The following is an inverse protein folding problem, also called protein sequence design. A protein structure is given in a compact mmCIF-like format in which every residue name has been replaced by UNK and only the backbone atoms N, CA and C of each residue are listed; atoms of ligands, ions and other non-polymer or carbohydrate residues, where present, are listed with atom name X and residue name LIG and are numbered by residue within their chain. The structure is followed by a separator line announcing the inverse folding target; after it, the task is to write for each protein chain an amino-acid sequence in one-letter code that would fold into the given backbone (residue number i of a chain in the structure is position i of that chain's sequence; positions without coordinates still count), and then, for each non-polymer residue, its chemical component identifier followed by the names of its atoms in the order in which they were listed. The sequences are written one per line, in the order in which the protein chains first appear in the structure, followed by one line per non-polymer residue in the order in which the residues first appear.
data_IF_683153647518
#
_entry.id   IF_683153647518
#
_cell.length_a   1.000
_cell.length_b   1.000
_cell.length_c   1.000
_cell.angle_alpha   90.00
_cell.angle_beta   90.00
_cell.angle_gamma   90.00
#
_symmetry.space_group_name_H-M   'P 1'
#
loop_
_entity.id
_entity.type
_entity.pdbx_description
1 polymer ?
#
# COMPACT_ATOMS: atom_id res chain seq x y z
N UNK A 1 5.31 -7.85 -26.38
CA UNK A 1 4.51 -7.52 -25.59
C UNK A 1 3.89 -8.68 -24.65
N UNK A 2 3.38 -8.41 -23.80
CA UNK A 2 2.61 -8.84 -22.80
C UNK A 2 1.04 -8.61 -22.19
N UNK A 3 0.57 -9.69 -21.67
CA UNK A 3 -0.92 -9.65 -21.05
C UNK A 3 -1.02 -10.15 -19.89
N UNK A 4 -1.61 -8.56 -19.15
CA UNK A 4 -1.26 -8.61 -17.35
C UNK A 4 -2.23 -9.61 -16.68
N UNK A 5 -2.49 -10.81 -16.74
CA UNK A 5 -2.75 -12.00 -16.20
C UNK A 5 -3.56 -11.73 -14.87
N UNK A 6 -2.52 -10.95 -13.81
CA UNK A 6 -3.67 -10.36 -12.60
C UNK A 6 -2.94 -9.13 -12.25
N UNK A 7 -3.49 -8.53 -11.66
CA UNK A 7 -2.76 -7.28 -10.73
C UNK A 7 -3.74 -7.30 -9.10
N UNK A 8 -2.73 -6.64 -8.31
CA UNK A 8 -3.35 -6.22 -6.94
C UNK A 8 -4.47 -6.11 -6.55
N UNK A 9 -4.81 -6.11 -5.77
CA UNK A 9 -5.55 -4.92 -4.26
C UNK A 9 -4.88 -4.13 -3.75
N UNK A 10 -5.62 -2.88 -3.54
CA UNK A 10 -4.63 -1.89 -3.23
C UNK A 10 -5.44 -1.42 -1.90
N UNK A 11 -4.91 -1.22 -0.60
CA UNK A 11 -5.71 -0.59 0.35
C UNK A 11 -4.70 0.74 0.39
N UNK A 12 -4.96 2.33 0.68
CA UNK A 12 -4.45 3.27 1.22
C UNK A 12 -4.61 3.16 2.89
N UNK A 13 -4.03 3.68 3.23
CA UNK A 13 -3.08 3.86 4.95
C UNK A 13 -3.05 5.16 5.38
N UNK A 14 -4.02 5.67 6.11
CA UNK A 14 -3.21 7.15 6.87
C UNK A 14 -4.00 6.73 8.24
N UNK A 15 -2.08 7.34 8.78
CA UNK A 15 -2.14 7.22 10.24
C UNK A 15 -1.75 8.47 10.57
N UNK A 16 -2.78 8.87 11.77
CA UNK A 16 -2.38 10.08 12.46
C UNK A 16 -2.02 9.71 13.49
N UNK A 17 -0.85 10.25 14.38
CA UNK A 17 -0.31 10.31 15.54
C UNK A 17 -0.37 11.67 16.29
N UNK A 18 -1.35 11.67 18.13
CA UNK A 18 -1.32 12.54 18.39
C UNK A 18 -0.71 12.31 19.91
N UNK A 19 0.52 13.17 19.75
CA UNK A 19 1.17 13.55 21.45
C UNK A 19 0.73 14.77 22.18
N UNK A 20 1.60 15.69 22.79
CA UNK A 20 1.66 16.46 23.51
C UNK A 20 2.95 17.49 23.43
N UNK A 21 2.40 18.92 22.73
CA UNK A 21 3.41 19.47 22.63
C UNK A 21 4.08 20.26 24.26
N UNK A 22 5.25 20.53 23.99
CA UNK A 22 6.07 20.76 25.20
C UNK A 22 7.58 21.75 24.79
N UNK A 23 7.96 22.47 25.07
CA UNK A 23 9.37 23.35 25.04
C UNK A 23 10.71 22.33 25.26
N UNK A 24 11.29 22.17 24.28
CA UNK A 24 11.90 20.84 24.25
C UNK A 24 12.78 21.24 24.78
N UNK A 25 13.52 22.60 25.32
CA UNK A 25 14.92 22.76 26.28
C UNK A 25 14.38 23.09 27.59
N UNK A 26 13.36 22.96 27.86
CA UNK A 26 12.79 23.81 29.15
C UNK A 26 11.89 22.43 30.50
N UNK A 27 11.02 22.01 29.60
CA UNK A 27 9.75 20.82 30.12
C UNK A 27 9.88 19.61 29.08
N UNK A 28 10.60 19.16 28.82
CA UNK A 28 10.71 18.14 27.48
C UNK A 28 9.90 16.60 27.88
N UNK A 29 9.71 16.66 29.49
CA UNK A 29 8.94 15.51 30.53
C UNK A 29 7.80 15.65 30.06
N UNK A 30 7.12 17.20 30.15
CA UNK A 30 5.83 17.37 29.90
C UNK A 30 5.07 17.08 28.74
N UNK A 31 6.30 16.49 27.11
CA UNK A 31 5.98 16.51 26.10
C UNK A 31 5.82 14.78 25.97
N UNK A 32 4.77 14.79 24.45
CA UNK A 32 4.78 13.30 23.87
C UNK A 32 4.88 13.38 22.74
N UNK A 33 6.06 13.29 21.76
CA UNK A 33 6.19 13.25 20.40
C UNK A 33 5.71 12.36 19.32
N UNK A 34 4.96 13.16 19.11
CA UNK A 34 3.87 11.90 17.94
C UNK A 34 4.90 11.97 16.58
N UNK A 35 6.12 12.77 16.41
CA UNK A 35 6.80 12.17 15.23
C UNK A 35 8.12 11.21 15.80
N UNK A 36 8.38 10.97 17.15
CA UNK A 36 8.93 9.70 18.12
C UNK A 36 8.02 8.63 17.72
N UNK A 37 6.77 8.68 18.10
CA UNK A 37 5.79 7.14 18.21
C UNK A 37 5.47 6.85 16.37
N UNK A 38 5.58 8.33 15.23
CA UNK A 38 5.03 7.85 13.95
C UNK A 38 6.74 7.06 13.69
N UNK A 39 7.69 7.33 14.26
CA UNK A 39 9.26 6.80 13.59
C UNK A 39 8.85 5.24 14.06
N UNK A 40 8.56 4.38 15.55
CA UNK A 40 8.74 4.05 16.07
C UNK A 40 7.99 3.02 15.35
N UNK A 41 6.53 3.01 15.24
CA UNK A 41 5.73 2.57 14.80
C UNK A 41 6.14 2.29 12.90
N UNK A 42 6.94 3.16 12.36
CA UNK A 42 7.35 3.04 11.04
C UNK A 42 8.50 1.74 11.09
N UNK A 43 9.36 1.52 12.00
CA UNK A 43 10.93 0.84 11.83
C UNK A 43 10.06 -0.81 12.66
N UNK A 44 9.15 -0.92 12.55
CA UNK A 44 8.41 -2.13 13.60
C UNK A 44 7.67 -2.68 12.05
N UNK A 45 6.91 -1.68 10.85
CA UNK A 45 6.17 -2.64 10.09
C UNK A 45 7.28 -3.13 8.86
N UNK A 46 6.80 -4.09 8.16
CA UNK A 46 7.44 -5.08 7.31
C UNK A 46 6.98 -4.26 6.02
N UNK A 47 8.39 -3.16 5.23
CA UNK A 47 7.62 -2.62 4.11
C UNK A 47 8.52 -2.98 2.98
N UNK A 48 8.03 -2.40 1.42
CA UNK A 48 8.78 -2.77 0.84
C UNK A 48 8.77 -4.20 -0.03
N UNK A 49 8.89 -4.99 -0.91
CA UNK A 49 8.47 -5.95 -0.55
C UNK A 49 8.36 -7.66 0.39
N UNK A 50 7.34 -7.66 0.73
CA UNK A 50 6.59 -8.22 1.93
C UNK A 50 7.38 -10.04 1.66
N UNK A 51 6.23 -10.31 0.05
CA UNK A 51 6.78 -11.23 -0.37
C UNK A 51 6.67 -11.49 -2.36
N UNK A 52 7.06 -12.47 -3.14
CA UNK A 52 6.66 -12.55 -4.34
C UNK A 52 4.84 -11.79 -4.64
N UNK A 53 4.08 -11.40 -4.15
CA UNK A 53 2.83 -10.51 -4.46
C UNK A 53 2.23 -9.94 -3.67
N UNK A 54 3.61 -9.68 -2.76
CA UNK A 54 2.33 -8.36 -1.46
C UNK A 54 3.76 -7.49 -1.62
N UNK A 55 3.19 -6.25 -1.25
CA UNK A 55 3.98 -4.81 -1.21
C UNK A 55 3.91 -3.85 -0.12
N UNK A 56 4.08 -3.26 0.23
CA UNK A 56 3.66 -2.13 1.62
C UNK A 56 4.53 -1.10 1.64
N UNK A 57 4.44 -0.18 1.53
CA UNK A 57 4.70 1.02 1.95
C UNK A 57 4.64 2.24 2.63
N UNK A 58 5.17 3.32 3.38
CA UNK A 58 5.23 4.55 4.18
C UNK A 58 5.94 5.52 3.26
N UNK A 59 5.18 5.92 2.65
CA UNK A 59 5.50 7.03 1.08
C UNK A 59 5.61 8.26 1.65
N UNK A 60 4.58 8.68 3.15
CA UNK A 60 5.02 10.36 2.83
C UNK A 60 4.59 10.26 4.73
N UNK A 61 5.55 10.93 5.41
CA UNK A 61 5.52 11.32 6.92
C UNK A 61 5.72 13.11 6.82
N UNK A 62 4.73 13.48 7.72
CA UNK A 62 4.63 14.97 8.12
C UNK A 62 4.42 15.38 9.35
N UNK A 63 4.79 16.43 10.33
CA UNK A 63 4.87 16.50 11.43
C UNK A 63 5.43 17.38 12.23
N UNK A 64 5.35 17.81 13.63
CA UNK A 64 5.78 19.07 14.40
C UNK A 64 5.45 20.49 13.42
N UNK A 65 5.78 21.62 14.26
CA UNK A 65 5.53 22.93 13.83
C UNK A 65 6.70 23.46 14.35
N UNK A 66 7.80 23.36 14.95
CA UNK A 66 9.01 23.94 15.17
C UNK A 66 10.08 23.26 15.77
N UNK A 67 11.71 23.12 15.41
CA UNK A 67 12.41 22.60 16.12
C UNK A 67 12.61 22.52 17.44
N UNK A 68 12.23 23.40 18.20
CA UNK A 68 12.50 23.87 19.96
C UNK A 68 11.09 23.48 20.34
N UNK A 69 9.91 22.63 19.58
CA UNK A 69 8.54 22.50 19.99
C UNK A 69 8.37 20.39 20.04
N UNK A 70 8.25 19.86 21.47
CA UNK A 70 8.10 18.23 21.09
C UNK A 70 6.73 18.18 20.37
N UNK A 71 6.89 17.59 19.54
CA UNK A 71 5.46 17.74 17.96
C UNK A 71 4.65 17.13 18.83
N UNK A 72 3.14 17.54 18.54
CA UNK A 72 2.32 16.72 19.20
C UNK A 72 1.32 16.39 17.95
N UNK A 73 1.45 16.16 16.83
CA UNK A 73 1.16 15.93 15.94
C UNK A 73 2.09 14.84 14.79
N UNK A 74 1.67 14.42 14.08
CA UNK A 74 2.20 13.48 12.92
C UNK A 74 1.24 12.93 12.37
N UNK A 75 1.29 12.36 10.90
CA UNK A 75 0.89 11.96 9.72
C UNK A 75 1.63 11.35 8.76
N UNK A 76 1.16 10.02 9.14
CA UNK A 76 1.69 9.31 7.79
C UNK A 76 0.79 8.53 7.12
N UNK A 77 1.47 8.59 5.38
CA UNK A 77 0.24 7.98 3.90
C UNK A 77 1.16 7.05 4.12
N UNK A 78 0.35 5.49 3.98
CA UNK A 78 1.10 4.57 3.65
C UNK A 78 0.22 3.69 2.39
N UNK A 79 0.60 2.66 2.04
CA UNK A 79 -0.31 1.67 1.47
C UNK A 79 0.35 0.29 1.51
N UNK A 80 -0.55 -0.60 1.28
CA UNK A 80 -0.42 -2.28 0.85
C UNK A 80 -1.56 -2.88 -0.48
N UNK A 81 -0.07 -3.74 -1.05
CA UNK A 81 -0.83 -4.24 -2.23
C UNK A 81 -0.70 -5.58 -2.31
N UNK A 82 -1.46 -6.51 -2.60
CA UNK A 82 -1.13 -8.20 -3.16
C UNK A 82 -2.69 -8.68 -3.74
N UNK A 83 -1.90 -9.55 -4.65
CA UNK A 83 -2.48 -10.60 -5.07
C UNK A 83 -3.13 -11.31 -4.71
N UNK A 84 -3.18 -11.47 -3.35
CA UNK A 84 -3.86 -12.48 -2.51
C UNK A 84 -4.31 -11.14 -0.95
N UNK A 85 -5.86 -11.38 -1.38
CA UNK A 85 -6.55 -10.58 -0.17
C UNK A 85 -6.40 -11.19 1.12
N UNK A 86 -6.23 -12.20 1.33
CA UNK A 86 -5.99 -12.36 2.99
C UNK A 86 -4.69 -11.92 3.30
N UNK A 87 -3.34 -12.27 2.80
CA UNK A 87 -2.45 -11.59 2.99
C UNK A 87 -2.42 -10.13 2.68
N UNK A 88 -3.07 -9.25 2.16
CA UNK A 88 -3.04 -8.12 1.96
C UNK A 88 -3.75 -8.01 3.44
N UNK A 89 -4.54 -8.47 3.96
CA UNK A 89 -5.75 -8.17 5.15
C UNK A 89 -4.46 -8.25 6.17
N UNK A 90 -3.58 -9.46 6.15
CA UNK A 90 -2.92 -9.91 7.30
C UNK A 90 -1.71 -8.55 7.43
N UNK A 91 -1.23 -7.95 5.93
CA UNK A 91 -0.05 -6.99 5.60
C UNK A 91 -0.93 -5.89 6.41
N UNK A 92 -1.90 -5.06 6.14
CA UNK A 92 -2.79 -4.03 6.29
C UNK A 92 -2.81 -4.60 8.51
N UNK A 93 -3.04 -5.64 8.78
CA UNK A 93 -3.24 -5.64 10.64
C UNK A 93 -2.24 -5.36 10.93
N UNK A 94 -0.52 -6.43 10.68
CA UNK A 94 0.76 -5.68 11.18
C UNK A 94 0.78 -4.35 11.21
N UNK A 95 0.95 -3.59 10.11
CA UNK A 95 1.16 -2.30 10.14
C UNK A 95 0.12 -1.55 11.11
N UNK A 96 -0.78 -1.80 11.74
CA UNK A 96 -2.21 -1.21 12.74
C UNK A 96 -1.61 -1.77 14.16
N UNK A 97 -0.88 -3.37 14.16
CA UNK A 97 0.05 -3.92 15.76
C UNK A 97 1.22 -2.86 15.51
N UNK A 98 2.34 -2.45 14.87
CA UNK A 98 3.16 -1.52 15.16
C UNK A 98 2.65 -0.34 15.72
N UNK A 99 1.44 -0.03 14.87
CA UNK A 99 1.05 1.39 15.46
C UNK A 99 0.54 1.72 16.73
N UNK A 100 -0.37 0.09 17.02
CA UNK A 100 -0.70 -0.23 18.96
C UNK A 100 0.82 -0.24 19.73
N UNK A 101 1.53 -1.17 19.53
CA UNK A 101 2.81 -1.02 19.92
C UNK A 101 3.53 0.43 19.90
N UNK A 102 3.99 0.71 18.96
CA UNK A 102 4.73 2.10 19.54
C UNK A 102 3.85 3.23 20.33
N UNK A 103 2.55 3.26 20.33
CA UNK A 103 1.53 3.88 21.11
C UNK A 103 1.70 4.07 22.38
N UNK A 104 1.40 2.45 22.71
CA UNK A 104 1.86 1.61 24.33
C UNK A 104 2.97 2.61 25.03
N UNK A 105 4.06 2.19 24.30
CA UNK A 105 5.85 2.54 24.29
C UNK A 105 5.48 4.01 24.71
N UNK A 106 4.91 5.16 23.80
CA UNK A 106 5.34 5.95 23.68
C UNK A 106 4.15 7.41 24.61
N UNK A 107 3.37 6.71 24.98
CA UNK A 107 2.11 7.20 25.09
C UNK A 107 1.41 8.14 24.51
N UNK A 108 1.45 8.05 23.08
CA UNK A 108 0.63 8.95 22.09
C UNK A 108 -0.24 8.51 21.74
N UNK A 109 -1.60 8.82 21.58
CA UNK A 109 -2.38 8.35 20.71
C UNK A 109 -2.26 8.65 18.92
N UNK A 110 -3.37 7.09 18.50
CA UNK A 110 -2.88 7.15 17.29
C UNK A 110 -4.54 6.77 16.62
N UNK A 111 -4.61 7.47 15.32
CA UNK A 111 -5.46 6.77 14.59
C UNK A 111 -5.40 5.77 13.09
N UNK A 112 -6.17 4.86 12.51
CA UNK A 112 -5.40 4.70 11.56
C UNK A 112 -6.74 3.53 10.74
N UNK A 113 -6.55 4.77 9.69
CA UNK A 113 -7.69 4.54 8.55
C UNK A 113 -7.07 3.92 7.30
N UNK A 114 -7.44 2.19 6.89
CA UNK A 114 -7.57 1.83 5.81
C UNK A 114 -8.77 1.62 4.95
N UNK A 115 -8.21 2.07 3.71
CA UNK A 115 -9.37 2.38 2.08
C UNK A 115 -9.06 1.76 1.29
N UNK A 116 -9.77 0.61 0.82
CA UNK A 116 -10.06 -0.34 -0.44
C UNK A 116 -10.09 0.63 -1.42
N UNK A 117 -9.36 0.73 -2.25
CA UNK A 117 -8.93 1.99 -3.37
C UNK A 117 -9.67 1.08 -4.69
N UNK A 118 -9.14 0.16 -4.85
CA UNK A 118 -9.87 -0.74 -6.02
C UNK A 118 -9.35 -2.44 -5.34
N UNK A 119 -10.19 -3.38 -6.44
CA UNK A 119 -9.94 -5.18 -6.16
C UNK A 119 -8.94 -5.48 -6.71
N UNK A 120 -8.52 -6.65 -6.83
CA UNK A 120 -7.26 -7.31 -7.80
C UNK A 120 -8.20 -8.05 -8.70
N UNK A 121 -7.43 -8.73 -9.46
CA UNK A 121 -8.23 -9.30 -10.77
C UNK A 121 -7.15 -10.62 -10.97
N UNK A 122 -7.74 -11.66 -11.39
CA UNK A 122 -7.15 -12.69 -11.64
C UNK A 122 -7.66 -13.74 -12.86
N UNK A 123 -6.65 -13.59 -14.20
CA UNK A 123 -7.55 -14.42 -15.32
C UNK A 123 -6.92 -15.75 -15.21
N UNK A 124 -6.84 -16.98 -15.54
CA UNK A 124 -6.89 -17.74 -16.14
C UNK A 124 -6.35 -18.10 -17.49
N UNK A 125 -5.11 -18.73 -17.92
CA UNK A 125 -4.74 -18.97 -19.07
C UNK A 125 -6.17 -19.23 -20.11
N UNK A 126 -7.20 -20.01 -19.87
CA UNK A 126 -8.05 -20.30 -20.71
C UNK A 126 -9.49 -19.57 -20.73
N UNK A 127 -8.88 -18.12 -19.71
CA UNK A 127 -10.22 -17.03 -19.82
C UNK A 127 -10.35 -16.48 -21.45
N UNK A 128 -11.72 -16.27 -21.63
CA UNK A 128 -12.29 -15.86 -22.73
C UNK A 128 -11.30 -14.77 -23.65
N UNK A 129 -11.07 -14.07 -22.58
CA UNK A 129 -10.39 -12.91 -22.81
C UNK A 129 -8.65 -12.70 -22.92
N UNK A 130 -8.12 -14.04 -22.52
CA UNK A 130 -6.88 -14.47 -22.31
C UNK A 130 -6.72 -15.25 -23.88
N UNK A 131 -7.62 -16.44 -24.42
CA UNK A 131 -7.64 -16.59 -25.52
C UNK A 131 -8.14 -15.65 -26.81
N UNK A 132 -8.82 -14.40 -26.82
CA UNK A 132 -9.08 -13.75 -27.68
C UNK A 132 -7.67 -12.90 -27.41
N UNK A 133 -6.96 -12.22 -27.06
CA UNK A 133 -5.92 -11.49 -26.97
C UNK A 133 -4.85 -12.31 -27.58
N UNK A 134 -4.37 -13.93 -27.10
CA UNK A 134 -3.67 -14.70 -27.75
C UNK A 134 -3.76 -14.88 -29.44
N UNK A 135 -5.17 -14.82 -29.85
CA UNK A 135 -5.37 -15.37 -31.28
C UNK A 135 -5.52 -14.15 -32.03
N UNK A 136 -5.51 -12.49 -31.62
CA UNK A 136 -5.18 -11.28 -32.09
C UNK A 136 -3.81 -11.03 -31.94
N UNK A 137 -3.07 -10.90 -31.15
CA UNK A 137 -1.63 -11.53 -31.30
C UNK A 137 -0.99 -12.32 -32.60
N UNK A 138 -1.41 -13.41 -32.22
CA UNK A 138 -1.08 -14.56 -33.15
C UNK A 138 -1.77 -14.03 -34.55
N UNK A 139 -2.37 -13.35 -35.17
CA UNK A 139 -2.67 -13.18 -36.25
C UNK A 139 -1.50 -11.86 -36.83
N UNK A 140 -0.99 -11.17 -35.87
CA UNK A 140 0.21 -10.14 -35.82
C UNK A 140 1.51 -10.71 -36.09
N UNK A 141 1.81 -12.14 -35.92
CA UNK A 141 2.97 -12.75 -35.76
C UNK A 141 3.73 -12.35 -34.37
N UNK A 142 2.96 -12.39 -33.25
CA UNK A 142 3.23 -12.37 -32.02
C UNK A 142 2.86 -13.36 -30.66
N UNK A 143 3.40 -13.83 -29.95
CA UNK A 143 3.70 -14.48 -29.16
C UNK A 143 3.41 -13.97 -27.34
N UNK A 144 2.04 -13.35 -26.69
CA UNK A 144 2.13 -12.62 -25.70
C UNK A 144 2.26 -13.48 -24.34
N UNK A 145 3.18 -13.24 -23.59
CA UNK A 145 3.82 -13.52 -22.55
C UNK A 145 2.10 -12.96 -21.38
N UNK A 146 1.95 -14.61 -20.74
CA UNK A 146 1.27 -14.26 -19.75
C UNK A 146 2.04 -13.48 -17.85
N UNK A 147 1.88 -12.49 -17.45
CA UNK A 147 2.43 -11.65 -16.55
C UNK A 147 1.85 -11.42 -15.66
N UNK A 148 2.03 -11.42 -14.93
CA UNK A 148 1.40 -10.55 -13.02
C UNK A 148 1.82 -9.21 -12.66
N UNK A 149 1.33 -8.53 -12.79
CA UNK A 149 1.97 -7.34 -12.13
C UNK A 149 1.24 -6.91 -11.00
N UNK A 150 2.56 -6.08 -10.50
CA UNK A 150 2.31 -5.01 -8.92
C UNK A 150 1.83 -3.78 -8.89
N UNK A 151 1.12 -3.00 -10.49
CA UNK A 151 0.53 -2.02 -9.94
C UNK A 151 -1.03 -2.53 -10.59
N UNK A 152 -1.86 -1.00 -9.82
CA UNK A 152 -3.30 -1.32 -10.67
C UNK A 152 -3.28 -0.89 -12.04
N UNK A 153 -4.97 -0.79 -12.75
CA UNK A 153 -5.27 -0.17 -13.57
C UNK A 153 -7.20 0.01 -13.65
N UNK A 154 -7.29 0.86 -14.62
CA UNK A 154 -8.76 0.77 -14.78
C UNK A 154 -9.42 -0.32 -15.00
N UNK A 155 -8.33 -1.70 -15.68
CA UNK A 155 -8.99 -2.67 -15.65
C UNK A 155 -9.17 -3.54 -14.07
N UNK A 156 -8.71 -2.77 -13.12
CA UNK A 156 -8.98 -3.51 -11.56
C UNK A 156 -10.59 -3.01 -11.44
N UNK A 157 -10.89 -1.69 -11.16
CA UNK A 157 -11.82 -1.55 -11.89
C UNK A 157 -13.11 -1.54 -12.43
N UNK A 158 -13.00 -1.91 -13.86
CA UNK A 158 -13.79 -2.95 -14.94
C UNK A 158 -14.03 -4.47 -13.96
N UNK A 159 -12.96 -4.90 -13.78
CA UNK A 159 -13.61 -6.74 -13.35
C UNK A 159 -14.07 -6.37 -12.09
N UNK A 160 -13.71 -5.54 -11.08
CA UNK A 160 -14.87 -5.03 -9.92
C UNK A 160 -16.11 -5.10 -10.21
N UNK A 161 -16.21 -4.71 -11.31
CA UNK A 161 -17.50 -3.97 -11.48
C UNK A 161 -18.21 -5.54 -12.63
N UNK A 162 -17.58 -6.31 -12.52
CA UNK A 162 -17.81 -7.88 -13.08
C UNK A 162 -17.51 -7.33 -14.90
N UNK A 163 -17.09 -6.73 -15.36
CA UNK A 163 -16.50 -6.13 -17.09
C UNK A 163 -14.96 -7.12 -16.97
N UNK A 164 -15.07 -7.87 -17.70
CA UNK A 164 -13.71 -8.63 -18.42
C UNK A 164 -12.97 -7.79 -18.85
N UNK A 165 -11.59 -7.09 -18.62
CA UNK A 165 -10.43 -6.58 -18.78
C UNK A 165 -9.09 -6.70 -18.20
N UNK A 166 -8.39 -6.89 -18.98
CA UNK A 166 -7.03 -6.82 -18.65
C UNK A 166 -6.17 -5.84 -19.79
N UNK A 167 -5.12 -5.44 -19.01
CA UNK A 167 -3.60 -4.63 -19.63
C UNK A 167 -3.59 -5.45 -20.82
N UNK A 168 -2.59 -4.53 -21.91
CA UNK A 168 -1.78 -5.50 -22.92
C UNK A 168 -0.42 -4.20 -22.95
N UNK A 169 0.62 -4.82 -22.67
CA UNK A 169 1.41 -4.35 -22.68
C UNK A 169 2.20 -3.79 -23.82
N UNK A 170 2.57 -2.20 -24.50
CA UNK A 170 2.93 -2.50 -26.08
C UNK A 170 4.22 -2.01 -26.02
N UNK A 171 4.99 -2.52 -25.21
CA UNK A 171 6.56 -2.40 -25.85
C UNK A 171 7.25 -1.81 -24.84
N UNK A 172 6.76 -0.49 -24.23
CA UNK A 172 7.59 0.32 -23.85
C UNK A 172 8.51 0.28 -22.46
N UNK A 173 10.01 0.16 -22.86
CA UNK A 173 10.87 0.48 -22.09
C UNK A 173 11.10 1.56 -21.38
N UNK A 174 11.35 1.76 -20.19
CA UNK A 174 11.87 2.89 -19.21
C UNK A 174 13.59 2.88 -19.31
#
# INVERSE_FOLDING_TARGET
GHFVASAPTHESILIRFKGRAAHAGVCPEEGISAIAAAAAAISRMKLGRVDFETTANAGVISGGSARNVIPESCEVRAEARSRDVNKLEQQVQSMREACEQAAAETGAAFSFEAKREYPGYKHSEDAPLARFARKAAASLGFTPDMVNHGGGSDCNILNGKGLPAAVIGVGYEE
#
